data_IF_166628130688
#
_entry.id   IF_166628130688
#
_cell.length_a   1.000
_cell.length_b   1.000
_cell.length_c   1.000
_cell.angle_alpha   90.00
_cell.angle_beta   90.00
_cell.angle_gamma   90.00
#
_symmetry.space_group_name_H-M   'P 1'
#
loop_
_entity.id
_entity.type
_entity.pdbx_description
1 polymer ?
#
# COMPACT_ATOMS: atom_id res chain seq x y z
N UNK A 1 64.88 12.70 55.44
CA UNK A 1 66.37 12.07 55.61
C UNK A 1 66.37 10.21 55.28
N UNK A 2 66.65 10.26 53.91
CA UNK A 2 66.98 9.02 53.49
C UNK A 2 65.53 8.32 52.98
N UNK A 3 65.32 6.86 52.85
CA UNK A 3 66.13 7.23 51.32
C UNK A 3 65.14 5.47 51.14
N UNK A 4 64.64 5.13 50.21
CA UNK A 4 64.03 4.29 49.68
C UNK A 4 63.26 4.89 48.39
N UNK A 5 63.80 4.17 47.32
CA UNK A 5 63.86 3.49 45.99
C UNK A 5 64.18 2.37 46.27
N UNK A 6 63.62 0.81 45.38
CA UNK A 6 62.76 1.36 44.21
C UNK A 6 61.90 -0.31 44.12
N UNK A 7 60.57 -0.53 44.67
CA UNK A 7 60.35 -1.61 44.83
C UNK A 7 59.12 -1.63 43.70
N UNK A 8 58.39 -0.19 43.07
CA UNK A 8 57.51 -0.75 42.52
C UNK A 8 57.48 -0.51 40.85
N UNK A 9 58.83 0.00 40.76
CA UNK A 9 59.12 -0.43 39.08
C UNK A 9 59.87 -1.59 38.79
N UNK A 10 60.41 -2.51 39.19
CA UNK A 10 60.15 -3.60 39.27
C UNK A 10 59.43 -4.72 38.97
N UNK A 11 58.53 -4.09 39.60
CA UNK A 11 56.77 -5.23 39.43
C UNK A 11 56.35 -5.14 38.10
N UNK A 12 56.83 -3.96 37.85
CA UNK A 12 55.95 -3.32 36.39
C UNK A 12 56.99 -3.90 34.92
N UNK A 13 58.33 -4.46 35.07
CA UNK A 13 59.38 -4.87 33.92
C UNK A 13 59.25 -6.09 34.31
N UNK A 14 58.38 -7.01 35.48
CA UNK A 14 58.64 -8.12 35.37
C UNK A 14 57.30 -8.83 34.68
N UNK A 15 56.46 -7.93 34.71
CA UNK A 15 55.48 -8.42 34.16
C UNK A 15 55.04 -8.23 32.85
N UNK A 16 55.63 -7.53 32.22
CA UNK A 16 56.23 -7.27 30.76
C UNK A 16 57.58 -7.82 30.05
N UNK A 17 58.31 -9.32 30.83
CA UNK A 17 58.98 -10.04 30.43
C UNK A 17 58.56 -11.30 30.54
N UNK A 18 57.28 -11.63 30.67
CA UNK A 18 57.44 -13.03 30.71
C UNK A 18 56.36 -12.78 28.93
N UNK A 19 56.63 -14.19 28.04
CA UNK A 19 56.31 -14.30 26.74
C UNK A 19 54.56 -14.55 27.12
N UNK A 20 53.73 -13.84 27.47
CA UNK A 20 52.72 -13.64 26.60
C UNK A 20 52.17 -14.15 25.85
N UNK A 21 51.94 -15.21 25.39
CA UNK A 21 51.91 -16.17 23.82
C UNK A 21 50.28 -15.13 23.60
N UNK A 22 50.29 -15.49 22.27
CA UNK A 22 49.56 -15.12 21.49
C UNK A 22 47.94 -14.94 21.73
N UNK A 23 47.92 -15.80 22.97
CA UNK A 23 46.44 -15.58 23.47
C UNK A 23 45.82 -14.28 23.97
N UNK A 24 46.89 -13.50 24.57
CA UNK A 24 46.02 -12.19 25.06
C UNK A 24 46.23 -11.17 23.95
N UNK A 25 46.70 -11.23 22.89
CA UNK A 25 46.30 -10.29 21.78
C UNK A 25 45.10 -11.26 20.94
N UNK A 26 44.86 -12.41 20.94
CA UNK A 26 43.58 -12.82 20.84
C UNK A 26 42.86 -12.70 21.94
N UNK A 27 42.98 -12.51 22.92
CA UNK A 27 41.83 -11.91 23.92
C UNK A 27 41.21 -10.60 23.72
N UNK A 28 42.07 -9.73 23.85
CA UNK A 28 41.86 -8.22 23.18
C UNK A 28 41.34 -8.14 22.07
N UNK A 29 41.79 -8.92 20.93
CA UNK A 29 41.42 -9.48 19.77
C UNK A 29 39.47 -9.61 19.82
N UNK A 30 39.23 -10.52 20.42
CA UNK A 30 38.34 -11.38 20.59
C UNK A 30 36.62 -10.24 21.72
N UNK A 31 38.03 -9.64 22.27
CA UNK A 31 37.19 -8.50 23.21
C UNK A 31 36.98 -7.23 22.33
N UNK A 32 37.41 -6.82 21.00
CA UNK A 32 37.37 -5.72 20.06
C UNK A 32 36.89 -6.18 18.78
N UNK A 33 36.33 -7.44 18.38
CA UNK A 33 35.73 -7.94 17.36
C UNK A 33 34.45 -8.22 17.76
N UNK A 34 34.03 -7.58 18.86
CA UNK A 34 32.28 -8.27 19.25
C UNK A 34 31.81 -6.75 18.76
N UNK A 35 32.39 -5.69 18.51
CA UNK A 35 31.63 -4.81 17.84
C UNK A 35 31.91 -5.44 15.97
N UNK A 36 31.35 -6.53 16.12
CA UNK A 36 30.47 -6.87 14.63
C UNK A 36 29.50 -6.03 14.67
N UNK A 37 29.20 -4.80 13.78
CA UNK A 37 28.11 -4.62 13.42
C UNK A 37 26.94 -5.87 12.91
N UNK A 38 26.33 -6.46 14.57
CA UNK A 38 25.18 -6.79 14.87
C UNK A 38 24.37 -6.38 13.64
N UNK A 39 24.32 -6.50 12.31
CA UNK A 39 22.99 -6.46 11.62
C UNK A 39 22.09 -7.18 12.24
N UNK A 40 21.22 -5.90 12.74
CA UNK A 40 19.87 -6.41 13.60
C UNK A 40 19.21 -7.03 12.16
N UNK A 41 19.02 -8.43 12.10
CA UNK A 41 18.25 -8.16 11.18
C UNK A 41 16.40 -8.08 10.84
N UNK A 42 16.24 -7.72 9.95
CA UNK A 42 14.96 -7.58 9.54
C UNK A 42 14.00 -7.93 9.74
N UNK A 43 12.98 -7.47 10.91
CA UNK A 43 11.85 -8.52 11.37
C UNK A 43 10.51 -8.10 10.07
N UNK A 44 11.12 -9.33 9.13
CA UNK A 44 9.41 -8.89 8.27
C UNK A 44 8.65 -9.95 9.09
N UNK A 45 7.21 -9.63 9.18
CA UNK A 45 5.90 -10.24 9.55
C UNK A 45 5.53 -10.27 8.06
N UNK A 46 5.27 -11.95 7.97
CA UNK A 46 4.28 -12.42 6.71
C UNK A 46 2.98 -12.52 6.93
N UNK A 47 1.98 -12.54 6.03
CA UNK A 47 0.67 -12.15 6.29
C UNK A 47 0.44 -13.35 7.24
N UNK A 48 -0.42 -13.61 7.88
CA UNK A 48 -0.92 -14.47 8.95
C UNK A 48 -1.75 -15.21 8.02
N UNK A 49 -1.50 -16.62 8.13
CA UNK A 49 -2.48 -17.81 7.53
C UNK A 49 -3.50 -18.27 7.74
N UNK A 50 -3.90 -17.94 8.74
CA UNK A 50 -5.32 -17.66 9.57
C UNK A 50 -5.72 -16.45 10.57
N UNK A 51 -6.70 -16.05 10.71
CA UNK A 51 -7.09 -15.15 12.04
C UNK A 51 -7.42 -15.77 13.13
N UNK A 52 -6.44 -15.19 14.34
CA UNK A 52 -6.10 -15.30 16.33
C UNK A 52 -7.22 -14.45 16.69
N UNK A 53 -7.69 -13.23 16.17
CA UNK A 53 -8.08 -12.20 16.60
C UNK A 53 -9.37 -11.79 15.71
N UNK A 54 -10.82 -11.37 16.20
CA UNK A 54 -11.82 -10.83 15.68
C UNK A 54 -11.57 -10.20 14.33
N UNK A 55 -10.53 -8.81 14.73
CA UNK A 55 -10.67 -7.94 13.70
C UNK A 55 -9.23 -8.32 13.07
N UNK A 56 -9.12 -9.36 12.98
CA UNK A 56 -7.79 -9.46 11.70
C UNK A 56 -8.11 -9.16 10.69
N UNK A 57 -7.41 -8.71 9.49
CA UNK A 57 -7.85 -8.87 7.95
C UNK A 57 -8.27 -10.04 7.30
N UNK A 58 -9.25 -10.03 6.26
CA UNK A 58 -9.32 -11.49 6.05
C UNK A 58 -7.92 -11.87 5.23
N UNK A 59 -7.76 -12.97 5.53
CA UNK A 59 -6.59 -13.97 4.96
C UNK A 59 -6.63 -14.65 3.57
N UNK A 60 -5.51 -14.64 2.95
CA UNK A 60 -5.75 -15.25 1.52
C UNK A 60 -6.56 -16.62 1.16
N UNK A 61 -6.86 -17.56 2.25
CA UNK A 61 -7.73 -18.43 1.97
C UNK A 61 -9.49 -18.16 2.47
N UNK A 62 -9.50 -17.01 3.61
CA UNK A 62 -10.92 -16.37 3.37
C UNK A 62 -11.31 -15.73 2.02
N UNK A 63 -10.59 -14.72 1.62
CA UNK A 63 -10.81 -14.15 0.65
C UNK A 63 -11.23 -15.67 -0.50
N UNK A 64 -9.83 -16.11 -1.16
CA UNK A 64 -10.55 -17.21 -1.92
C UNK A 64 -12.10 -17.93 -1.93
N UNK A 65 -12.32 -18.23 -0.36
CA UNK A 65 -13.35 -19.06 0.41
C UNK A 65 -14.81 -17.86 0.28
N UNK A 66 -14.30 -16.87 -0.21
CA UNK A 66 -15.63 -15.75 0.02
C UNK A 66 -15.96 -16.00 -1.51
N UNK A 67 -15.57 -15.66 -2.42
CA UNK A 67 -15.59 -15.82 -3.95
C UNK A 67 -15.97 -17.47 -4.15
N UNK A 68 -15.33 -18.61 -3.71
CA UNK A 68 -16.01 -19.51 -4.32
C UNK A 68 -17.27 -20.10 -3.36
N UNK A 69 -17.72 -19.55 -2.54
CA UNK A 69 -19.10 -19.50 -1.96
C UNK A 69 -19.86 -18.59 -2.51
N UNK A 70 -19.76 -17.54 -3.53
CA UNK A 70 -20.33 -16.79 -4.02
C UNK A 70 -20.89 -17.69 -5.30
N UNK A 71 -19.41 -17.91 -6.15
CA UNK A 71 -19.50 -18.63 -7.38
C UNK A 71 -20.58 -20.25 -7.32
N UNK A 72 -20.18 -20.90 -6.12
CA UNK A 72 -20.64 -22.38 -5.72
C UNK A 72 -22.16 -21.83 -5.83
N UNK A 73 -23.01 -20.95 -4.97
CA UNK A 73 -24.07 -20.04 -5.24
C UNK A 73 -24.48 -19.67 -6.21
N UNK A 74 -24.06 -19.77 -7.23
CA UNK A 74 -24.74 -19.36 -8.87
C UNK A 74 -24.74 -17.97 -8.76
N UNK A 75 -24.69 -17.19 -7.80
CA UNK A 75 -24.18 -15.54 -8.16
C UNK A 75 -23.13 -14.86 -9.10
N UNK A 76 -22.41 -15.80 -9.56
CA UNK A 76 -21.09 -15.12 -9.99
C UNK A 76 -20.49 -15.93 -10.94
N UNK A 77 -20.20 -15.48 -12.38
CA UNK A 77 -19.08 -16.42 -12.93
C UNK A 77 -17.70 -15.68 -13.46
N UNK A 78 -16.90 -16.36 -14.54
CA UNK A 78 -15.39 -15.68 -14.56
C UNK A 78 -15.33 -14.37 -14.81
N UNK A 79 -16.87 -13.43 -15.71
CA UNK A 79 -16.90 -12.13 -15.53
C UNK A 79 -17.17 -11.26 -14.92
N UNK A 80 -17.68 -11.38 -13.06
CA UNK A 80 -17.90 -10.97 -12.72
C UNK A 80 -16.57 -10.54 -11.82
N UNK A 81 -16.82 -8.85 -11.19
CA UNK A 81 -15.44 -8.54 -10.66
C UNK A 81 -15.53 -8.06 -9.25
N UNK A 82 -14.52 -8.17 -8.50
CA UNK A 82 -14.41 -7.96 -6.72
C UNK A 82 -14.01 -6.84 -6.14
N UNK A 83 -13.93 -5.25 -6.82
CA UNK A 83 -13.94 -4.39 -6.41
C UNK A 83 -13.49 -4.03 -4.95
N UNK A 84 -14.09 -4.73 -4.31
CA UNK A 84 -14.37 -4.72 -2.89
C UNK A 84 -14.12 -6.08 -2.23
N UNK A 85 -13.60 -6.95 -1.21
CA UNK A 85 -13.58 -8.12 -0.40
C UNK A 85 -12.72 -7.57 0.51
N UNK A 86 -13.73 -7.29 2.01
CA UNK A 86 -12.99 -6.66 3.29
C UNK A 86 -13.88 -7.54 4.69
N UNK A 87 -13.12 -7.37 5.46
CA UNK A 87 -13.89 -8.27 6.63
C UNK A 87 -15.15 -7.39 7.10
N UNK A 88 -15.94 -8.10 7.10
CA UNK A 88 -17.07 -7.87 7.92
C UNK A 88 -16.86 -7.83 9.21
N UNK A 89 -16.73 -6.58 10.21
CA UNK A 89 -16.65 -6.40 11.55
C UNK A 89 -17.74 -6.96 12.44
N UNK A 90 -17.43 -8.10 13.48
CA UNK A 90 -18.20 -8.22 14.38
C UNK A 90 -18.60 -6.88 15.39
N UNK A 91 -19.85 -7.18 15.64
CA UNK A 91 -20.74 -5.91 16.59
C UNK A 91 -19.54 -5.87 17.53
N UNK A 92 -19.11 -4.25 18.07
CA UNK A 92 -18.31 -3.15 18.57
C UNK A 92 -18.46 -3.92 20.30
N UNK A 93 -19.44 -4.16 20.33
CA UNK A 93 -20.12 -5.04 21.81
C UNK A 93 -19.10 -6.40 22.30
N UNK A 94 -19.37 -6.96 20.92
CA UNK A 94 -18.62 -8.66 20.67
C UNK A 94 -17.44 -8.55 21.03
N UNK A 95 -16.51 -7.62 19.65
CA UNK A 95 -15.15 -7.25 20.08
C UNK A 95 -14.48 -7.12 21.26
N UNK A 96 -15.05 -5.96 22.05
CA UNK A 96 -14.63 -5.41 23.15
C UNK A 96 -14.87 -6.48 24.80
N UNK A 97 -16.06 -7.33 24.68
CA UNK A 97 -15.72 -9.00 25.31
C UNK A 97 -15.13 -10.03 25.02
N UNK A 98 -14.60 -10.08 23.84
CA UNK A 98 -14.03 -10.92 23.34
C UNK A 98 -12.69 -11.26 24.03
N UNK A 99 -12.06 -12.48 24.15
CA UNK A 99 -10.45 -13.07 25.32
C UNK A 99 -10.20 -14.09 24.05
N UNK A 100 -8.56 -14.04 24.12
CA UNK A 100 -7.97 -14.65 23.61
C UNK A 100 -8.32 -16.02 23.55
N UNK A 101 -8.74 -17.04 22.67
CA UNK A 101 -8.74 -18.91 22.91
C UNK A 101 -10.53 -18.73 22.69
N UNK A 102 -11.02 -17.77 22.95
CA UNK A 102 -12.65 -17.76 22.16
C UNK A 102 -12.99 -17.56 20.94
N UNK A 103 -13.89 -18.83 20.48
CA UNK A 103 -14.03 -18.63 19.25
C UNK A 103 -15.19 -17.25 18.64
N UNK A 104 -14.60 -17.19 17.38
CA UNK A 104 -15.68 -15.71 16.65
C UNK A 104 -15.98 -16.37 15.25
N UNK A 105 -16.83 -15.74 14.71
CA UNK A 105 -17.66 -15.88 13.43
C UNK A 105 -16.43 -15.02 12.94
N UNK A 106 -16.31 -14.97 11.29
CA UNK A 106 -15.52 -14.77 10.37
C UNK A 106 -16.63 -14.52 8.96
N UNK A 107 -16.76 -12.73 8.92
CA UNK A 107 -17.37 -12.58 7.82
C UNK A 107 -16.54 -11.71 6.55
N UNK A 108 -17.16 -11.86 5.11
CA UNK A 108 -16.70 -10.70 4.30
C UNK A 108 -17.70 -9.87 3.66
N UNK A 109 -17.62 -8.79 3.79
CA UNK A 109 -18.07 -7.91 2.80
C UNK A 109 -17.79 -7.54 1.78
N UNK A 110 -18.85 -8.02 0.43
CA UNK A 110 -17.96 -8.02 -1.03
C UNK A 110 -19.11 -7.41 -1.56
N UNK A 111 -18.05 -6.02 -2.38
CA UNK A 111 -18.92 -5.09 -3.81
C UNK A 111 -18.61 -6.14 -4.56
N UNK A 112 -19.68 -6.91 -5.38
CA UNK A 112 -19.30 -7.88 -6.70
C UNK A 112 -19.68 -6.20 -7.88
N UNK A 113 -19.24 -6.30 -9.19
CA UNK A 113 -19.83 -5.68 -10.24
C UNK A 113 -19.97 -7.31 -11.20
N UNK A 114 -21.10 -6.69 -11.58
CA UNK A 114 -21.53 -8.17 -12.72
C UNK A 114 -22.64 -7.78 -13.64
N UNK A 115 -22.21 -7.57 -15.35
CA UNK A 115 -23.09 -7.29 -16.49
C UNK A 115 -23.38 -5.56 -16.07
N UNK A 116 -22.73 -4.69 -15.37
CA UNK A 116 -22.99 -3.27 -15.46
C UNK A 116 -23.78 -2.90 -14.14
N UNK A 117 -23.70 -3.87 -13.66
CA UNK A 117 -24.61 -4.00 -11.92
C UNK A 117 -24.14 -3.71 -10.98
N UNK A 118 -23.81 -3.40 -9.97
CA UNK A 118 -23.04 -3.20 -8.66
C UNK A 118 -23.63 -4.04 -7.40
N UNK A 119 -23.74 -4.97 -6.96
CA UNK A 119 -24.00 -5.69 -5.89
C UNK A 119 -23.08 -5.58 -4.52
N UNK A 120 -24.07 -5.67 -3.49
CA UNK A 120 -23.46 -5.91 -2.34
C UNK A 120 -23.68 -7.58 -1.22
N UNK A 121 -22.60 -8.18 -1.03
CA UNK A 121 -22.86 -9.55 -0.89
C UNK A 121 -21.77 -9.86 0.87
N UNK A 122 -23.12 -10.02 1.42
CA UNK A 122 -22.34 -10.72 2.94
C UNK A 122 -21.81 -12.06 2.69
N UNK A 123 -20.95 -12.63 2.95
CA UNK A 123 -20.08 -13.89 3.10
C UNK A 123 -19.67 -14.46 4.60
N UNK A 124 -20.61 -15.79 5.10
CA UNK A 124 -20.24 -16.15 6.21
C UNK A 124 -19.50 -17.70 6.31
N UNK A 125 -17.95 -16.83 6.47
CA UNK A 125 -17.10 -18.17 5.70
C UNK A 125 -16.85 -18.60 6.93
N UNK A 126 -17.43 -18.66 8.81
CA UNK A 126 -17.49 -19.32 9.40
C UNK A 126 -18.91 -20.68 9.00
N UNK A 127 -19.73 -20.46 8.45
CA UNK A 127 -21.10 -20.71 8.41
C UNK A 127 -21.11 -21.76 6.94
N UNK A 128 -20.18 -21.09 6.37
CA UNK A 128 -19.97 -21.10 4.82
C UNK A 128 -21.49 -21.20 4.22
N UNK A 129 -22.24 -19.56 4.34
CA UNK A 129 -23.49 -18.96 3.53
C UNK A 129 -22.93 -18.12 2.40
N UNK A 130 -24.24 -17.35 1.83
CA UNK A 130 -24.18 -16.03 1.47
C UNK A 130 -25.24 -15.69 1.44
N UNK A 131 -25.30 -14.34 1.55
CA UNK A 131 -26.53 -13.39 1.38
C UNK A 131 -26.68 -13.31 -0.36
N UNK A 132 -27.99 -13.34 -0.32
CA UNK A 132 -28.76 -13.06 -1.35
C UNK A 132 -28.07 -11.34 -2.25
N UNK A 133 -27.47 -11.40 -2.96
CA UNK A 133 -27.10 -10.24 -4.03
C UNK A 133 -27.70 -8.95 -3.71
N UNK A 134 -27.45 -8.32 -3.30
CA UNK A 134 -28.36 -6.75 -2.99
C UNK A 134 -28.39 -5.83 -4.09
N UNK A 135 -28.78 -5.56 -4.52
CA UNK A 135 -28.66 -4.77 -6.00
C UNK A 135 -28.49 -3.22 -5.37
N UNK A 136 -27.45 -2.16 -5.77
CA UNK A 136 -27.01 -1.29 -5.60
C UNK A 136 -27.15 -0.46 -6.81
N UNK A 137 -28.49 0.42 -6.99
CA UNK A 137 -29.04 0.82 -8.41
C UNK A 137 -27.71 2.17 -8.41
N UNK A 138 -27.51 2.43 -10.02
CA UNK A 138 -26.18 3.84 -9.96
C UNK A 138 -24.90 3.79 -9.11
N UNK A 139 -25.10 2.65 -8.51
CA UNK A 139 -23.47 2.37 -7.86
C UNK A 139 -22.17 2.31 -8.53
N UNK A 140 -21.42 3.39 -8.27
CA UNK A 140 -19.79 2.71 -9.15
C UNK A 140 -19.15 2.58 -8.06
N UNK A 141 -18.64 1.16 -7.79
CA UNK A 141 -17.41 1.47 -6.63
C UNK A 141 -16.65 1.82 -7.38
N UNK A 142 -15.10 1.46 -6.75
CA UNK A 142 -13.62 2.05 -7.23
C UNK A 142 -13.55 1.70 -8.24
N UNK A 143 -12.73 2.11 -9.31
CA UNK A 143 -11.86 1.75 -10.35
C UNK A 143 -10.91 0.76 -9.94
N UNK A 144 -10.83 -0.28 -10.89
CA UNK A 144 -10.43 -2.06 -11.03
C UNK A 144 -9.17 -1.92 -12.07
N UNK A 145 -8.00 -2.60 -11.76
CA UNK A 145 -6.84 -2.90 -12.83
C UNK A 145 -7.04 -3.00 -14.17
N UNK A 146 -8.38 -4.44 -14.38
CA UNK A 146 -8.63 -4.34 -15.64
C UNK A 146 -9.39 -3.47 -16.68
N UNK A 147 -9.75 -2.12 -15.77
CA UNK A 147 -10.60 -0.77 -16.40
C UNK A 147 -9.59 -0.07 -17.15
N UNK A 148 -8.25 0.27 -15.79
CA UNK A 148 -7.37 0.56 -16.11
C UNK A 148 -6.52 0.34 -17.55
N UNK A 149 -6.16 -1.33 -17.35
CA UNK A 149 -5.46 -1.31 -18.75
C UNK A 149 -6.56 -1.47 -20.07
N UNK A 150 -7.48 -1.22 -20.03
CA UNK A 150 -8.69 -1.83 -21.52
C UNK A 150 -8.55 -0.22 -21.79
N UNK A 151 -8.64 0.99 -20.44
CA UNK A 151 -9.05 2.38 -21.02
C UNK A 151 -7.55 2.67 -21.55
N UNK A 152 -6.60 2.66 -21.37
CA UNK A 152 -5.63 2.67 -21.39
C UNK A 152 -4.97 1.93 -23.37
N UNK A 153 -5.21 0.82 -23.35
CA UNK A 153 -5.48 0.12 -24.71
C UNK A 153 -6.21 0.53 -25.69
N UNK A 154 -7.58 0.90 -25.47
CA UNK A 154 -8.38 2.10 -26.47
C UNK A 154 -8.30 3.31 -26.67
N UNK A 155 -7.29 3.68 -25.70
CA UNK A 155 -6.99 5.17 -25.91
C UNK A 155 -5.81 5.21 -27.12
N UNK A 156 -4.90 4.38 -27.31
CA UNK A 156 -4.07 4.38 -27.68
C UNK A 156 -4.11 3.69 -29.48
N UNK A 157 -5.11 3.68 -29.57
CA UNK A 157 -5.73 2.53 -30.96
C UNK A 157 -6.38 4.14 -31.53
N UNK A 158 -7.41 4.87 -30.71
CA UNK A 158 -7.89 5.33 -31.44
C UNK A 158 -7.67 6.52 -32.58
N UNK A 159 -8.18 6.08 -33.86
CA UNK A 159 -7.44 7.08 -35.05
C UNK A 159 -7.69 8.74 -34.80
N UNK A 160 -8.54 9.36 -34.16
CA UNK A 160 -9.10 10.25 -33.40
C UNK A 160 -7.69 10.97 -32.81
N UNK A 161 -7.25 10.60 -31.78
CA UNK A 161 -6.45 9.90 -30.72
C UNK A 161 -5.07 10.44 -31.11
N UNK A 162 -5.05 9.03 -32.13
CA UNK A 162 -3.87 9.09 -33.36
C UNK A 162 -3.35 10.03 -34.07
N UNK A 163 -4.29 10.85 -34.99
CA UNK A 163 -4.60 12.09 -35.18
C UNK A 163 -3.76 13.45 -34.41
N UNK A 164 -4.47 13.85 -33.02
CA UNK A 164 -3.68 14.04 -32.09
C UNK A 164 -2.26 14.16 -31.76
N UNK A 165 -1.92 13.09 -31.82
CA UNK A 165 -0.80 13.11 -31.31
C UNK A 165 0.68 13.27 -32.63
N UNK A 166 0.12 12.75 -33.69
CA UNK A 166 0.89 13.52 -34.65
C UNK A 166 0.59 14.71 -35.27
N UNK A 167 -0.16 15.60 -34.63
CA UNK A 167 -0.33 17.04 -34.96
C UNK A 167 0.43 17.82 -33.51
N UNK A 168 1.04 17.03 -32.73
CA UNK A 168 2.03 17.13 -31.85
C UNK A 168 3.48 16.65 -32.03
N UNK A 169 3.88 15.93 -33.28
CA UNK A 169 4.72 15.42 -33.20
C UNK A 169 5.21 14.18 -32.47
N UNK A 170 4.28 13.63 -31.97
CA UNK A 170 4.43 12.32 -31.64
C UNK A 170 3.92 11.07 -32.25
N UNK A 171 4.98 10.26 -32.76
CA UNK A 171 4.96 9.36 -33.71
C UNK A 171 5.05 7.75 -33.33
N UNK A 172 6.21 8.28 -32.13
CA UNK A 172 6.90 6.83 -31.25
C UNK A 172 5.33 6.59 -29.87
N UNK A 173 4.77 5.90 -30.01
CA UNK A 173 3.62 5.33 -29.09
C UNK A 173 4.26 4.55 -28.01
N UNK A 174 5.95 3.85 -28.12
CA UNK A 174 6.56 3.67 -27.25
C UNK A 174 6.80 4.27 -26.01
N UNK A 175 7.02 6.02 -26.39
CA UNK A 175 7.41 6.99 -25.57
C UNK A 175 6.03 7.35 -24.97
N UNK A 176 4.94 6.95 -24.75
CA UNK A 176 3.06 7.81 -24.51
C UNK A 176 3.08 6.57 -23.22
N UNK A 177 2.89 7.03 -22.35
CA UNK A 177 2.29 6.37 -20.61
C UNK A 177 0.38 7.33 -20.71
N UNK A 178 -0.37 6.40 -20.54
CA UNK A 178 -1.66 7.17 -20.57
C UNK A 178 -2.22 6.94 -18.73
N UNK A 179 -2.76 7.71 -18.31
CA UNK A 179 -3.26 7.25 -17.12
C UNK A 179 -5.25 7.86 -16.95
N UNK A 180 -5.71 6.58 -16.61
CA UNK A 180 -7.25 7.06 -17.05
C UNK A 180 -7.57 7.32 -15.45
N UNK A 181 -8.66 8.26 -15.39
CA UNK A 181 -8.72 8.95 -13.80
C UNK A 181 -10.57 8.94 -14.21
N UNK A 182 -11.14 8.85 -12.87
CA UNK A 182 -11.82 9.47 -12.54
C UNK A 182 -12.82 10.65 -12.94
N UNK A 183 -13.97 10.35 -13.90
CA UNK A 183 -14.81 11.19 -14.77
C UNK A 183 -15.34 12.34 -13.96
N UNK A 184 -15.28 12.50 -12.52
CA UNK A 184 -16.30 13.44 -11.72
C UNK A 184 -17.41 13.07 -12.11
N UNK A 185 -18.67 14.35 -11.96
CA UNK A 185 -19.94 13.81 -12.02
C UNK A 185 -19.89 15.20 -12.68
N UNK A 186 -21.58 15.48 -13.99
CA UNK A 186 -21.35 16.69 -14.63
C UNK A 186 -22.83 16.65 -15.68
N UNK A 187 -23.41 17.44 -15.05
CA UNK A 187 -24.44 17.41 -15.32
C UNK A 187 -24.79 17.83 -16.93
N UNK A 188 -23.86 18.16 -17.94
CA UNK A 188 -23.73 18.77 -19.28
C UNK A 188 -23.03 17.75 -20.13
N UNK A 189 -22.41 16.28 -19.90
CA UNK A 189 -21.63 15.59 -20.64
C UNK A 189 -22.62 14.43 -21.03
N UNK A 190 -22.64 14.39 -22.38
CA UNK A 190 -23.59 13.03 -23.04
C UNK A 190 -23.11 11.47 -22.34
N UNK A 191 -22.98 11.51 -21.38
CA UNK A 191 -22.18 10.13 -20.83
C UNK A 191 -23.36 9.15 -19.82
N UNK A 192 -24.45 10.33 -19.67
CA UNK A 192 -25.12 9.34 -18.87
C UNK A 192 -24.84 8.40 -17.13
N UNK A 193 -25.25 7.50 -17.43
CA UNK A 193 -24.73 6.91 -16.25
C UNK A 193 -23.96 5.60 -16.60
N UNK A 194 -23.02 5.95 -17.96
CA UNK A 194 -21.89 4.81 -17.89
C UNK A 194 -20.79 4.91 -17.17
N UNK A 195 -20.04 3.83 -17.14
CA UNK A 195 -18.57 4.05 -16.31
C UNK A 195 -18.04 4.34 -17.03
N UNK A 196 -17.67 5.25 -17.18
CA UNK A 196 -17.06 5.84 -17.94
C UNK A 196 -15.22 6.74 -17.76
N UNK A 197 -13.54 6.63 -17.90
CA UNK A 197 -12.94 6.78 -17.37
C UNK A 197 -12.24 7.75 -18.54
N UNK A 198 -11.92 8.89 -17.97
CA UNK A 198 -11.02 9.83 -18.69
C UNK A 198 -9.77 9.88 -18.85
N UNK A 199 -8.99 10.03 -19.89
CA UNK A 199 -7.31 9.26 -19.88
C UNK A 199 -6.46 10.59 -20.51
N UNK A 200 -6.16 10.98 -19.84
CA UNK A 200 -4.72 12.08 -20.40
C UNK A 200 -3.48 10.98 -20.54
N UNK A 201 -2.62 11.83 -21.39
CA UNK A 201 -1.23 10.89 -21.65
C UNK A 201 -0.27 12.08 -21.17
N UNK A 202 1.06 11.03 -20.99
CA UNK A 202 2.39 11.80 -20.95
C UNK A 202 3.63 11.30 -21.86
N UNK A 203 4.17 12.02 -22.53
CA UNK A 203 5.69 11.43 -23.52
C UNK A 203 6.23 11.13 -22.08
N UNK A 204 7.02 9.67 -22.10
CA UNK A 204 7.83 9.34 -21.25
C UNK A 204 9.31 9.97 -21.76
N UNK A 205 9.90 10.40 -20.71
CA UNK A 205 11.56 10.98 -21.27
C UNK A 205 12.51 9.76 -21.37
N UNK A 206 13.39 9.66 -22.64
CA UNK A 206 14.51 8.96 -22.59
C UNK A 206 15.15 8.81 -21.64
N UNK A 207 15.44 8.33 -20.58
CA UNK A 207 16.76 8.10 -19.43
C UNK A 207 16.25 8.58 -18.51
N UNK A 208 14.88 8.66 -18.03
CA UNK A 208 14.39 9.10 -16.20
C UNK A 208 12.95 8.14 -16.87
N UNK A 209 12.06 7.70 -15.31
CA UNK A 209 11.91 7.21 -14.67
C UNK A 209 10.17 8.29 -14.41
N UNK A 210 10.32 9.51 -14.94
CA UNK A 210 9.42 10.55 -14.35
C UNK A 210 7.96 10.60 -15.70
N UNK A 211 7.48 9.99 -14.84
CA UNK A 211 5.95 9.54 -16.14
C UNK A 211 5.53 11.21 -16.01
N UNK A 212 5.65 12.15 -14.91
CA UNK A 212 4.24 12.92 -15.49
C UNK A 212 5.17 14.88 -15.35
N UNK A 213 6.69 13.90 -15.61
CA UNK A 213 6.98 15.65 -16.36
C UNK A 213 6.84 16.30 -17.43
N UNK A 214 6.22 15.16 -18.51
CA UNK A 214 5.88 16.16 -19.81
C UNK A 214 4.66 15.75 -20.07
N UNK A 215 3.47 16.20 -19.63
CA UNK A 215 2.20 16.20 -20.33
C UNK A 215 1.42 16.72 -21.40
N UNK A 216 0.80 15.45 -21.88
CA UNK A 216 0.82 16.03 -23.68
C UNK A 216 -0.78 17.00 -23.51
N UNK A 217 -0.58 18.18 -22.81
CA UNK A 217 -1.74 18.98 -22.39
C UNK A 217 -2.46 19.27 -23.72
N UNK A 218 -3.86 19.16 -23.17
CA UNK A 218 -4.94 19.79 -24.23
C UNK A 218 -5.75 19.00 -25.08
N UNK A 219 -5.01 17.23 -24.79
CA UNK A 219 -5.78 16.19 -25.24
C UNK A 219 -6.42 14.73 -24.34
N UNK A 220 -7.30 13.77 -24.12
CA UNK A 220 -7.77 13.31 -23.73
C UNK A 220 -8.28 12.32 -24.13
N UNK A 221 -8.93 11.43 -23.91
CA UNK A 221 -9.66 10.17 -24.68
C UNK A 221 -10.82 10.29 -23.39
N UNK A 222 -12.02 10.09 -23.85
CA UNK A 222 -13.54 9.76 -22.82
C UNK A 222 -13.81 8.18 -22.97
N UNK A 223 -13.54 7.10 -22.12
CA UNK A 223 -13.70 5.54 -22.61
C UNK A 223 -14.77 5.20 -21.61
N UNK A 224 -15.98 4.39 -22.48
CA UNK A 224 -16.69 3.59 -21.60
C UNK A 224 -15.91 1.91 -21.27
N UNK A 225 -15.74 1.91 -20.11
CA UNK A 225 -15.01 0.29 -19.86
C UNK A 225 -15.89 -1.02 -19.74
N UNK A 226 -16.85 -0.50 -19.79
CA UNK A 226 -18.23 -1.65 -19.97
C UNK A 226 -18.41 -1.68 -21.53
N UNK A 227 -18.65 -1.06 -22.01
CA UNK A 227 -19.13 -1.44 -23.55
C UNK A 227 -17.99 -1.60 -24.10
N UNK A 228 -16.35 -1.35 -23.38
CA UNK A 228 -14.79 -1.07 -23.77
C UNK A 228 -14.97 -0.48 -25.55
N UNK A 229 -15.23 0.59 -25.78
CA UNK A 229 -15.21 1.89 -26.60
C UNK A 229 -15.10 2.71 -26.05
N UNK A 230 -14.01 3.81 -27.16
CA UNK A 230 -14.26 5.27 -26.98
C UNK A 230 -14.83 5.83 -27.23
N UNK A 231 -15.56 6.60 -26.56
CA UNK A 231 -16.85 7.73 -26.20
C UNK A 231 -16.23 8.98 -27.55
N UNK A 232 -15.67 9.14 -26.87
CA UNK A 232 -14.92 11.01 -27.22
C UNK A 232 -13.78 11.32 -27.81
N UNK A 233 -12.71 11.71 -27.87
CA UNK A 233 -11.19 12.16 -27.86
C UNK A 233 -11.65 13.87 -28.35
N UNK A 234 -11.34 14.34 -26.84
CA UNK A 234 -11.44 16.00 -26.98
C UNK A 234 -9.93 16.44 -26.93
N UNK A 235 -10.11 17.23 -28.41
CA UNK A 235 -8.75 18.16 -28.69
C UNK A 235 -8.88 19.26 -28.54
N UNK A 236 -8.33 19.94 -27.61
CA UNK A 236 -8.62 21.44 -27.11
C UNK A 236 -7.26 22.27 -27.81
N UNK A 237 -6.33 21.58 -28.66
CA UNK A 237 -5.50 22.35 -29.77
C UNK A 237 -4.24 22.09 -29.03
N UNK A 238 -2.89 22.13 -30.41
CA UNK A 238 -1.60 22.16 -30.02
C UNK A 238 -1.17 23.10 -28.61
N UNK A 239 -0.85 22.48 -27.28
CA UNK A 239 0.25 22.98 -26.64
C UNK A 239 1.62 22.20 -26.28
N UNK A 240 2.43 23.06 -26.34
CA UNK A 240 3.64 22.47 -26.41
C UNK A 240 4.25 22.03 -25.28
N UNK A 241 4.79 20.71 -25.58
CA UNK A 241 5.28 19.77 -24.51
C UNK A 241 6.35 20.24 -23.71
N UNK A 242 6.74 20.31 -22.24
CA UNK A 242 7.35 21.06 -21.43
C UNK A 242 8.78 20.38 -22.37
N UNK A 243 9.87 21.09 -22.22
CA UNK A 243 11.39 20.78 -22.16
C UNK A 243 12.00 19.80 -21.75
N UNK A 244 12.69 19.02 -22.51
CA UNK A 244 13.30 17.35 -21.47
C UNK A 244 14.18 18.42 -20.45
N UNK A 245 14.04 17.26 -19.39
CA UNK A 245 14.83 17.79 -18.06
C UNK A 245 15.87 17.53 -19.00
N UNK A 246 17.38 18.48 -17.88
CA UNK A 246 19.08 18.11 -17.69
C UNK A 246 18.86 17.10 -18.01
N UNK A 247 19.57 16.11 -18.72
CA UNK A 247 19.95 14.71 -18.12
C UNK A 247 21.44 14.63 -17.54
N UNK A 248 22.05 15.23 -17.24
CA UNK A 248 23.12 15.28 -16.14
C UNK A 248 21.82 15.61 -14.83
N UNK A 249 22.19 14.09 -14.41
CA UNK A 249 22.07 14.01 -12.98
C UNK A 249 23.00 14.62 -12.22
N UNK A 250 22.22 15.21 -11.30
CA UNK A 250 22.79 16.61 -10.17
C UNK A 250 23.39 15.21 -9.31
N UNK A 251 24.89 14.55 -9.07
CA UNK A 251 24.88 13.92 -8.22
C UNK A 251 25.80 14.34 -7.36
N UNK A 252 24.80 14.38 -5.87
CA UNK A 252 25.62 15.13 -4.80
C UNK A 252 26.89 14.02 -4.12
N UNK A 253 27.78 14.75 -3.45
CA UNK A 253 29.03 14.01 -2.99
C UNK A 253 28.35 12.85 -2.01
N UNK A 254 28.98 11.90 -1.81
CA UNK A 254 28.60 11.05 -0.58
C UNK A 254 28.93 11.74 0.74
N UNK A 255 27.69 11.70 1.66
CA UNK A 255 27.72 12.02 3.13
C UNK A 255 28.15 10.86 3.85
N UNK A 256 28.66 11.10 4.81
CA UNK A 256 28.90 10.69 6.29
C UNK A 256 27.72 9.38 6.33
N UNK A 257 27.77 8.25 6.33
CA UNK A 257 26.36 7.87 6.58
C UNK A 257 25.91 7.94 8.07
N UNK A 258 24.76 7.73 8.51
CA UNK A 258 23.96 7.64 9.97
C UNK A 258 23.31 6.38 10.32
N UNK A 259 23.55 6.38 11.49
CA UNK A 259 23.58 4.59 11.52
C UNK A 259 22.09 4.70 12.92
N UNK A 260 21.44 4.22 13.39
CA UNK A 260 20.52 3.91 13.86
C UNK A 260 20.31 2.79 14.36
N UNK A 261 20.84 2.06 15.92
CA UNK A 261 20.61 0.91 15.90
C UNK A 261 20.22 0.42 17.23
N UNK A 262 19.68 -0.24 17.27
CA UNK A 262 19.19 -0.76 19.10
C UNK A 262 19.71 -2.22 19.37
N UNK A 263 20.85 -2.15 19.79
CA UNK A 263 21.39 -2.79 20.51
C UNK A 263 20.66 -4.09 21.07
N UNK A 264 20.25 -3.79 22.27
CA UNK A 264 19.34 -4.80 23.11
C UNK A 264 18.05 -5.31 22.57
N UNK A 265 17.78 -5.00 21.36
CA UNK A 265 16.42 -5.45 20.76
C UNK A 265 15.69 -4.12 20.92
N UNK A 266 14.36 -4.74 20.51
CA UNK A 266 13.34 -3.43 21.01
C UNK A 266 12.46 -3.58 21.91
N UNK A 267 11.71 -2.26 21.91
CA UNK A 267 11.06 -1.78 23.31
C UNK A 267 9.91 -2.82 22.51
N UNK A 268 9.37 -2.61 21.83
CA UNK A 268 7.76 -3.42 21.08
C UNK A 268 7.76 -4.54 21.09
N UNK A 269 6.57 -5.15 21.25
CA UNK A 269 6.01 -6.54 21.10
C UNK A 269 5.27 -6.30 19.84
N UNK A 270 4.74 -7.67 18.45
CA UNK A 270 4.50 -7.67 17.95
C UNK A 270 3.80 -9.37 18.01
N UNK A 271 3.00 -9.62 18.34
CA UNK A 271 2.24 -10.69 18.40
C UNK A 271 1.25 -10.96 17.67
N UNK A 272 0.67 -12.77 17.37
CA UNK A 272 -0.48 -12.84 16.58
C UNK A 272 -0.18 -12.42 15.22
N UNK A 273 -2.02 -11.92 14.82
CA UNK A 273 -1.83 -11.40 13.32
C UNK A 273 -2.27 -9.89 13.54
N UNK A 274 -0.82 -8.99 14.00
CA UNK A 274 -0.33 -7.79 14.66
C UNK A 274 -0.78 -6.96 15.73
N UNK A 275 -0.90 -7.72 16.95
CA UNK A 275 -0.85 -7.09 17.69
C UNK A 275 0.15 -6.49 18.54
N UNK A 276 -0.17 -4.94 18.91
CA UNK A 276 1.40 -4.57 19.20
C UNK A 276 0.93 -3.82 20.42
N UNK A 277 2.55 -4.08 21.39
CA UNK A 277 2.72 -3.75 22.92
C UNK A 277 3.68 -3.21 22.84
N UNK A 278 3.79 -1.57 23.37
CA UNK A 278 4.95 -0.91 23.45
C UNK A 278 4.91 0.23 24.53
N UNK A 279 5.77 -0.04 24.94
CA UNK A 279 5.76 0.93 26.38
C UNK A 279 4.01 0.96 27.17
N UNK A 280 3.65 1.89 27.32
CA UNK A 280 2.19 1.72 28.02
C UNK A 280 1.07 1.49 26.86
N UNK A 281 1.57 1.47 26.04
CA UNK A 281 0.53 1.13 25.06
C UNK A 281 0.11 -0.11 24.49
N UNK A 282 -0.92 -0.43 23.77
CA UNK A 282 -1.43 -1.55 23.11
C UNK A 282 -2.11 -1.47 22.06
N UNK A 283 -2.51 -1.83 20.85
CA UNK A 283 -3.60 -1.84 19.67
C UNK A 283 -3.44 -2.95 18.77
N UNK A 284 -4.00 -3.49 18.18
CA UNK A 284 -4.28 -3.77 17.32
C UNK A 284 -4.05 -3.34 15.54
N UNK A 285 -3.24 -3.95 14.87
CA UNK A 285 -3.39 -3.17 13.23
C UNK A 285 -3.93 -4.39 12.38
N UNK A 286 -4.55 -3.84 11.45
CA UNK A 286 -4.37 -4.52 9.97
C UNK A 286 -4.76 -3.70 8.79
N UNK A 287 -4.62 -4.10 8.12
CA UNK A 287 -4.61 -3.45 6.66
C UNK A 287 -5.50 -3.75 5.50
N UNK A 288 -6.27 -3.20 5.25
CA UNK A 288 -7.71 -2.82 4.11
C UNK A 288 -7.52 -2.15 2.74
N UNK A 289 -8.52 -3.18 2.06
CA UNK A 289 -8.04 -2.18 0.51
C UNK A 289 -8.39 -1.12 0.09
N UNK A 290 -9.64 -0.23 0.76
CA UNK A 290 -9.56 0.48 0.26
C UNK A 290 -8.97 2.10 1.48
N UNK A 291 -8.50 1.94 2.38
CA UNK A 291 -7.95 3.08 3.35
C UNK A 291 -6.97 2.21 3.80
N UNK A 292 -5.79 1.30 3.39
CA UNK A 292 -4.61 1.03 4.48
C UNK A 292 -4.89 1.18 5.47
N UNK A 293 -3.95 1.38 6.29
CA UNK A 293 -3.92 1.16 7.74
C UNK A 293 -5.06 1.04 9.05
N UNK A 294 -5.87 0.38 9.62
CA UNK A 294 -6.65 0.39 10.44
C UNK A 294 -6.27 -0.33 11.82
N UNK A 295 -6.09 0.86 12.72
CA UNK A 295 -5.69 1.04 14.15
C UNK A 295 -6.85 0.52 15.09
N UNK A 296 -6.92 -0.23 15.83
CA UNK A 296 -7.85 -0.66 16.73
C UNK A 296 -7.87 -0.91 17.85
N UNK A 297 -8.65 -0.86 18.81
CA UNK A 297 -8.08 -1.16 20.38
C UNK A 297 -7.25 -0.63 20.94
N UNK A 298 -6.96 0.60 20.58
CA UNK A 298 -5.72 1.32 21.68
C UNK A 298 -6.08 1.98 23.03
N UNK A 299 -5.35 1.24 23.90
CA UNK A 299 -5.48 0.82 24.93
C UNK A 299 -3.65 1.35 25.66
N UNK A 300 -4.57 2.65 26.80
CA UNK A 300 -2.97 3.00 27.56
C UNK A 300 -3.14 2.35 29.07
N UNK A 301 -2.06 1.72 29.79
CA UNK A 301 -2.10 1.19 30.44
C UNK A 301 -1.55 2.12 32.08
N UNK A 302 -2.48 2.48 32.68
CA UNK A 302 -2.58 3.88 33.22
C UNK A 302 -2.22 3.01 34.91
N UNK A 303 -1.17 2.60 35.22
CA UNK A 303 -1.13 2.09 36.13
C UNK A 303 -1.61 0.65 36.67
N UNK A 304 -1.70 -0.34 36.17
CA UNK A 304 -2.29 -1.48 35.67
C UNK A 304 -3.72 -1.58 35.40
N UNK A 305 -3.96 -0.01 35.16
CA UNK A 305 -5.43 -0.17 34.37
C UNK A 305 -5.35 0.19 33.19
N UNK A 306 -5.67 -1.25 32.25
CA UNK A 306 -5.99 -0.70 30.66
C UNK A 306 -7.29 -0.09 30.40
N UNK A 307 -6.97 1.29 29.78
CA UNK A 307 -8.04 2.16 30.09
C UNK A 307 -8.20 2.31 28.13
N UNK A 308 -9.62 2.03 27.56
CA UNK A 308 -9.64 2.20 25.97
C UNK A 308 -9.73 3.81 25.95
N UNK A 309 -8.70 3.86 24.74
CA UNK A 309 -8.47 5.32 23.96
C UNK A 309 -9.19 5.66 22.77
N UNK A 310 -8.91 4.64 21.84
CA UNK A 310 -10.02 4.57 20.92
C UNK A 310 -10.67 3.44 20.04
N UNK A 311 -11.36 3.06 19.79
CA UNK A 311 -12.03 1.78 19.70
C UNK A 311 -11.09 1.04 17.86
N UNK A 312 -11.09 2.21 17.26
CA UNK A 312 -10.64 2.02 15.74
C UNK A 312 -10.92 3.15 15.18
N UNK A 313 -9.18 3.68 14.41
CA UNK A 313 -8.91 4.66 13.73
C UNK A 313 -8.67 4.71 12.41
N UNK A 314 -8.88 5.23 11.24
CA UNK A 314 -8.06 4.97 9.51
C UNK A 314 -7.99 6.04 9.01
N UNK A 315 -7.64 6.06 8.09
CA UNK A 315 -8.00 7.00 6.95
C UNK A 315 -9.39 7.02 6.44
N UNK A 316 -10.32 8.03 6.35
CA UNK A 316 -11.44 7.49 5.56
C UNK A 316 -11.72 7.90 4.15
N UNK A 317 -10.92 9.05 3.66
CA UNK A 317 -10.97 9.15 2.67
C UNK A 317 -9.92 10.06 2.76
N UNK A 318 -8.99 10.90 1.50
CA UNK A 318 -8.45 11.89 0.74
C UNK A 318 -9.02 12.18 -0.40
N UNK A 319 -9.31 13.81 -0.37
CA UNK A 319 -9.70 14.40 -1.59
C UNK A 319 -8.65 15.38 -2.51
N UNK A 320 -8.24 15.41 -3.27
CA UNK A 320 -7.31 16.58 -3.83
C UNK A 320 -7.98 17.02 -5.25
N UNK A 321 -8.48 18.30 -5.26
CA UNK A 321 -9.44 18.83 -6.25
C UNK A 321 -8.07 19.73 -6.62
N UNK A 322 -7.86 19.53 -8.07
CA UNK A 322 -7.20 21.05 -8.97
C UNK A 322 -8.36 21.58 -9.02
N UNK A 323 -7.69 23.14 -9.16
CA UNK A 323 -8.31 24.58 -9.53
C UNK A 323 -8.28 25.02 -10.99
N UNK A 324 -7.77 24.59 -11.89
CA UNK A 324 -7.74 24.49 -13.37
C UNK A 324 -9.24 24.60 -14.05
N UNK A 325 -9.79 25.50 -14.33
CA UNK A 325 -11.10 25.19 -14.97
C UNK A 325 -10.90 24.55 -16.41
N UNK A 326 -9.86 24.91 -17.09
CA UNK A 326 -9.67 23.85 -18.20
C UNK A 326 -10.44 23.00 -17.96
N UNK A 327 -10.93 22.34 -19.62
CA UNK A 327 -11.69 21.09 -19.86
C UNK A 327 -10.85 19.51 -19.67
N UNK A 328 -9.46 20.07 -19.89
CA UNK A 328 -8.46 18.86 -19.47
C UNK A 328 -7.66 18.99 -18.51
N UNK A 329 -8.69 19.67 -16.91
CA UNK A 329 -7.86 19.48 -15.39
C UNK A 329 -9.22 19.69 -14.93
N UNK A 330 -11.13 20.28 -15.16
CA UNK A 330 -12.09 20.62 -14.45
C UNK A 330 -12.25 19.27 -13.43
N UNK A 331 -12.12 18.57 -14.20
CA UNK A 331 -13.16 16.65 -13.22
C UNK A 331 -11.67 16.23 -12.33
N UNK A 332 -10.91 16.70 -12.51
CA UNK A 332 -9.45 16.19 -11.47
C UNK A 332 -9.88 16.61 -10.42
N UNK A 333 -10.56 15.62 -9.78
CA UNK A 333 -10.87 15.80 -8.24
C UNK A 333 -10.61 14.56 -7.66
N UNK A 334 -9.69 14.03 -7.05
CA UNK A 334 -9.64 12.95 -6.83
C UNK A 334 -9.79 12.64 -5.70
N UNK A 335 -10.98 11.03 -5.42
CA UNK A 335 -10.71 10.45 -4.26
C UNK A 335 -10.18 9.11 -3.96
N UNK A 336 -8.89 9.45 -3.51
CA UNK A 336 -7.25 8.60 -3.57
C UNK A 336 -8.30 7.37 -2.80
N UNK A 337 -8.86 7.12 -1.77
CA UNK A 337 -9.47 5.97 -0.93
C UNK A 337 -10.60 4.92 -1.76
N UNK A 338 -11.64 6.43 -1.94
CA UNK A 338 -12.89 5.54 -2.53
C UNK A 338 -12.83 5.49 -4.12
N UNK A 339 -11.90 6.12 -4.78
CA UNK A 339 -12.02 5.62 -6.59
C UNK A 339 -10.62 5.11 -6.78
N UNK A 340 -9.72 4.52 -6.03
CA UNK A 340 -8.34 3.62 -6.70
C UNK A 340 -8.30 3.02 -5.02
N UNK A 341 -8.71 2.73 -4.09
CA UNK A 341 -7.90 2.15 -2.71
C UNK A 341 -6.49 2.47 -2.18
N UNK A 342 -6.62 3.50 -1.50
CA UNK A 342 -5.33 4.08 -0.73
C UNK A 342 -4.56 2.53 -0.84
N UNK A 343 -4.93 1.64 -0.01
CA UNK A 343 -4.71 0.35 0.61
C UNK A 343 -3.67 -0.41 -1.12
N UNK A 344 -5.16 -0.31 -1.79
CA UNK A 344 -4.15 -1.46 -3.39
C UNK A 344 -2.99 -0.77 -3.61
N UNK A 345 -3.07 0.53 -3.82
CA UNK A 345 -1.67 1.23 -4.10
C UNK A 345 -0.76 1.48 -3.55
N UNK A 346 -0.50 1.15 -2.14
CA UNK A 346 0.17 1.18 -1.51
C UNK A 346 1.69 0.75 -1.78
N UNK A 347 3.23 1.31 -1.84
CA UNK A 347 4.29 0.99 -2.21
C UNK A 347 4.51 0.14 -1.22
N UNK A 348 5.48 -0.43 -1.42
CA UNK A 348 6.29 -1.47 -0.79
C UNK A 348 7.49 -0.60 -0.24
N UNK A 349 7.68 -0.67 1.48
CA UNK A 349 8.62 0.01 2.09
C UNK A 349 10.05 -0.26 1.59
N UNK A 350 10.99 0.96 1.13
CA UNK A 350 12.44 0.42 1.11
C UNK A 350 13.40 0.65 2.15
N UNK A 351 13.77 -0.60 3.24
CA UNK A 351 14.28 -0.32 4.11
C UNK A 351 15.61 0.27 4.25
N UNK A 352 15.82 1.22 5.01
CA UNK A 352 17.22 2.53 4.87
C UNK A 352 16.86 3.78 3.95
N UNK A 353 15.78 3.48 3.77
CA UNK A 353 15.38 4.76 2.56
C UNK A 353 13.98 5.27 2.90
N UNK A 354 12.71 4.50 3.30
CA UNK A 354 11.63 4.66 3.52
C UNK A 354 11.76 4.74 5.20
N UNK A 355 12.07 3.56 5.51
CA UNK A 355 12.19 3.55 7.23
C UNK A 355 13.39 3.20 7.63
N UNK A 356 14.02 3.13 8.81
CA UNK A 356 15.14 2.85 9.51
C UNK A 356 15.39 1.15 8.92
N UNK A 357 16.38 0.54 8.92
CA UNK A 357 17.47 -0.40 7.82
C UNK A 357 16.62 -1.60 8.98
N UNK A 358 17.13 -1.77 10.07
CA UNK A 358 16.14 -2.46 11.24
C UNK A 358 15.27 -2.27 11.59
N UNK A 359 13.89 -1.29 10.80
CA UNK A 359 12.61 -1.71 11.20
C UNK A 359 11.81 -2.60 10.42
N UNK A 360 10.32 -3.38 11.34
CA UNK A 360 9.89 -4.39 11.62
C UNK A 360 8.97 -4.05 9.81
N UNK A 361 8.57 -4.94 9.20
CA UNK A 361 8.37 -4.82 7.94
C UNK A 361 6.94 -5.62 7.70
N UNK A 362 5.38 -5.17 7.57
CA UNK A 362 4.30 -6.06 7.30
C UNK A 362 3.90 -6.44 6.23
N UNK A 363 4.06 -7.32 6.32
CA UNK A 363 3.48 -7.82 4.59
C UNK A 363 1.87 -8.29 4.58
N UNK A 364 1.47 -7.73 3.52
CA UNK A 364 0.01 -7.73 3.53
C UNK A 364 -0.75 -8.45 2.37
N UNK A 365 -1.53 -9.32 2.53
CA UNK A 365 -2.97 -10.05 1.84
C UNK A 365 -3.36 -8.96 1.31
N UNK A 366 -3.53 -8.55 -0.50
CA UNK A 366 -4.74 -7.48 -0.78
C UNK A 366 -5.06 -8.19 -2.11
N UNK A 367 -7.03 -8.74 -1.53
CA UNK A 367 -7.25 -9.24 -2.75
C UNK A 367 -7.59 -8.67 -4.29
N UNK A 368 -7.03 -8.88 -4.98
CA UNK A 368 -7.41 -8.18 -6.24
C UNK A 368 -9.02 -8.81 -7.23
N UNK A 369 -8.70 -7.63 -8.09
CA UNK A 369 -10.49 -7.55 -8.47
C UNK A 369 -10.88 -8.97 -9.08
N UNK A 370 -10.11 -10.16 -9.19
CA UNK A 370 -11.04 -11.61 -10.30
C UNK A 370 -10.91 -12.17 -8.62
N UNK A 371 -10.93 -11.49 -7.08
CA UNK A 371 -10.85 -12.71 -6.22
C UNK A 371 -9.88 -13.38 -5.99
N UNK A 372 -9.01 -13.07 -6.48
CA UNK A 372 -7.62 -13.92 -6.01
C UNK A 372 -6.58 -12.31 -5.00
N UNK A 373 -5.59 -13.26 -4.08
CA UNK A 373 -4.75 -12.14 -3.16
C UNK A 373 -3.31 -12.15 -4.10
N UNK A 374 -2.75 -11.24 -4.26
CA UNK A 374 -1.63 -10.35 -3.93
C UNK A 374 -0.99 -11.10 -2.48
N UNK A 375 0.45 -11.77 -2.54
CA UNK A 375 0.87 -11.35 -1.28
C UNK A 375 1.81 -10.32 -0.86
#
# INVERSE_FOLDING_TARGET
>A
MGDEGPETLNILMRIMRRPWGRDWAIACALALSVFTTAATAQQRLAAPPRATHPMDALTISEVARAVALIKAAGFADARARFPTITLQELPKAQVLTWRPGQAFARRAFVVMRDQGRTFEITVDLTAGTVTRPELRPGANPNMILDEWLIARDLTVKDPRWLAAMKQRGITDLKKVSCSPLSPGYFTNEPYGDRRVLKVPCYELETGTSHLYGRPITGVFAVIDVEEKRVLDVIDLGVVALPPQPDPRRVTRAALKPVQMTSALGRNYKISGALQVEWDNWSFHMRMERRVGPVISLVRYNDRGNRRLIAYQMSLSEMFVPYMDPGADWSYRTYMDSGEFGAGFLMSSLMAGSDCPADAAYITMAVPNDTGRSFP
#
